data_IF_625273649924
#
_entry.id   IF_625273649924
#
_cell.length_a   1.000
_cell.length_b   1.000
_cell.length_c   1.000
_cell.angle_alpha   90.00
_cell.angle_beta   90.00
_cell.angle_gamma   90.00
#
_symmetry.space_group_name_H-M   'P 1'
#
loop_
_entity.id
_entity.type
_entity.pdbx_description
1 polymer ?
#
# COMPACT_ATOMS: atom_id res chain seq x y z
N UNK A 1 -1.77 1.85 -13.26
CA UNK A 1 -1.30 1.15 -12.15
C UNK A 1 0.86 0.63 -12.49
N UNK A 2 1.51 1.12 -11.74
CA UNK A 2 2.88 0.63 -11.96
C UNK A 2 3.26 -0.42 -11.23
N UNK A 3 4.41 -1.25 -12.25
CA UNK A 3 5.20 -2.65 -11.82
C UNK A 3 5.99 -2.25 -11.13
N UNK A 4 6.73 -2.88 -10.15
CA UNK A 4 8.22 -2.72 -9.39
C UNK A 4 8.43 -4.66 -9.01
N UNK A 5 9.90 -4.79 -8.67
CA UNK A 5 10.37 -6.20 -8.50
C UNK A 5 10.61 -5.90 -6.97
N UNK A 6 10.35 -6.65 -6.01
CA UNK A 6 10.30 -6.92 -4.96
C UNK A 6 11.81 -6.50 -4.33
N UNK A 7 12.76 -6.32 -5.30
CA UNK A 7 13.90 -5.65 -4.71
C UNK A 7 13.62 -4.18 -4.91
N UNK A 8 13.30 -3.69 -5.77
CA UNK A 8 13.01 -2.16 -5.88
C UNK A 8 11.81 -1.69 -4.54
N UNK A 9 10.83 -2.71 -4.76
CA UNK A 9 10.27 -2.05 -3.33
C UNK A 9 10.99 -2.14 -2.03
N UNK A 10 11.53 -2.89 -1.86
CA UNK A 10 12.75 -3.27 -0.34
C UNK A 10 13.74 -2.02 -0.48
N UNK A 11 14.28 -1.69 -1.54
CA UNK A 11 14.98 -0.71 -1.56
C UNK A 11 14.46 0.70 -1.20
N UNK A 12 13.26 0.95 -1.17
CA UNK A 12 12.61 2.19 -0.74
C UNK A 12 13.15 2.09 0.80
N UNK A 13 13.02 3.74 1.29
CA UNK A 13 13.37 4.08 2.39
C UNK A 13 12.20 3.19 3.60
N UNK A 14 12.47 2.88 4.98
CA UNK A 14 11.11 2.57 5.31
C UNK A 14 10.40 3.40 6.02
N UNK A 15 10.37 4.67 5.82
CA UNK A 15 9.66 5.67 6.60
C UNK A 15 9.14 5.93 5.24
N UNK A 16 9.35 5.61 3.71
CA UNK A 16 8.06 6.18 2.79
C UNK A 16 7.43 4.46 2.12
N UNK A 17 7.54 3.27 2.74
CA UNK A 17 7.42 2.07 2.82
C UNK A 17 6.69 1.61 3.79
N UNK A 18 5.60 0.36 3.61
CA UNK A 18 5.13 -0.26 5.03
C UNK A 18 4.06 -1.20 4.56
N UNK A 19 3.76 -1.56 5.60
CA UNK A 19 2.28 -2.80 5.22
C UNK A 19 0.88 -1.77 5.94
N UNK A 20 0.08 -1.53 5.46
CA UNK A 20 -1.17 -0.89 5.90
C UNK A 20 -1.98 -2.12 7.36
N UNK A 21 -1.67 -2.16 8.23
CA UNK A 21 -2.04 -3.11 9.52
C UNK A 21 -3.04 -2.22 10.53
N UNK A 22 -3.26 -0.79 10.21
CA UNK A 22 -4.28 -0.51 11.35
C UNK A 22 -6.17 -0.11 10.18
N UNK A 23 -6.77 -0.96 11.28
CA UNK A 23 -8.27 -0.35 10.62
C UNK A 23 -8.92 1.34 10.26
N UNK A 24 -9.40 1.59 9.89
CA UNK A 24 -9.39 3.37 9.09
C UNK A 24 -11.20 3.29 9.46
N UNK A 25 -12.27 3.18 10.88
CA UNK A 25 -12.91 3.00 10.89
C UNK A 25 -14.02 4.42 11.02
N UNK A 26 -12.93 5.46 10.78
CA UNK A 26 -13.63 7.06 10.02
C UNK A 26 -13.96 7.14 8.74
N UNK A 27 -13.58 5.93 7.80
CA UNK A 27 -13.84 5.88 6.24
C UNK A 27 -15.26 5.41 6.63
N UNK A 28 -16.43 6.31 5.80
CA UNK A 28 -17.73 5.22 5.45
C UNK A 28 -17.77 3.99 4.89
N UNK A 29 -18.13 2.65 4.99
CA UNK A 29 -18.41 1.68 5.11
C UNK A 29 -16.89 0.69 4.60
N UNK A 30 -15.87 1.26 5.80
CA UNK A 30 -14.85 0.82 6.35
C UNK A 30 -14.72 -0.88 6.36
N UNK A 31 -15.91 -1.50 7.14
CA UNK A 31 -16.15 -2.98 7.11
C UNK A 31 -16.40 -3.66 5.82
N UNK A 32 -16.60 -2.66 4.66
CA UNK A 32 -16.78 -3.51 3.26
C UNK A 32 -15.53 -3.42 2.40
N UNK A 33 -14.63 -2.11 2.63
CA UNK A 33 -13.71 -2.14 2.01
C UNK A 33 -12.01 -2.36 2.54
N UNK A 34 -12.11 -3.08 3.55
CA UNK A 34 -11.25 -2.88 4.56
C UNK A 34 -9.64 -4.07 4.06
N UNK A 35 -10.82 -5.07 3.40
CA UNK A 35 -9.99 -5.98 2.46
C UNK A 35 -8.87 -5.44 1.60
N UNK A 36 -9.75 -4.68 0.88
CA UNK A 36 -8.31 -3.83 -0.27
C UNK A 36 -7.29 -3.18 0.47
N UNK A 37 -7.67 -3.10 1.77
CA UNK A 37 -6.01 -1.65 2.27
C UNK A 37 -5.36 -2.47 3.19
N UNK A 38 -6.25 -3.08 4.39
CA UNK A 38 -5.38 -4.17 5.10
C UNK A 38 -4.52 -5.11 5.07
N UNK A 39 -2.93 -4.88 5.20
CA UNK A 39 -2.43 -5.99 4.74
C UNK A 39 -1.33 -6.21 3.37
N UNK A 40 -2.29 -4.89 2.54
CA UNK A 40 -1.07 -4.32 1.06
C UNK A 40 -0.09 -3.39 1.75
N UNK A 41 0.84 -3.77 1.47
CA UNK A 41 1.96 -2.69 0.82
C UNK A 41 1.92 -1.39 0.67
N UNK A 42 2.54 -0.54 0.79
CA UNK A 42 2.41 0.77 1.07
C UNK A 42 3.38 1.81 0.45
N UNK A 43 3.17 2.68 -0.27
CA UNK A 43 4.41 3.63 -0.88
C UNK A 43 3.94 4.97 -0.58
N UNK A 44 5.00 5.45 0.18
CA UNK A 44 4.83 7.73 0.03
C UNK A 44 5.69 7.37 -1.07
N UNK A 45 4.73 8.37 -2.21
CA UNK A 45 5.55 9.32 -3.04
C UNK A 45 5.03 10.14 -3.50
N UNK A 46 5.94 11.02 -3.66
CA UNK A 46 4.67 12.57 -4.13
C UNK A 46 3.46 13.08 -3.07
N UNK A 47 3.67 12.90 -1.71
CA UNK A 47 3.04 13.38 -1.22
C UNK A 47 1.30 12.70 -1.04
N UNK A 48 1.44 11.19 -2.17
CA UNK A 48 0.02 10.73 -2.18
C UNK A 48 1.04 9.07 -1.20
N UNK A 49 0.09 8.25 -1.04
CA UNK A 49 -0.29 7.02 -0.31
C UNK A 49 -0.38 5.90 -1.29
N UNK A 50 0.58 5.21 -1.59
CA UNK A 50 0.26 4.05 -2.88
C UNK A 50 -0.31 3.00 -2.38
N UNK A 51 -1.11 2.22 -2.97
CA UNK A 51 -1.62 1.10 -2.24
C UNK A 51 -1.18 -0.62 -3.39
N UNK A 52 -0.45 -1.45 -2.77
CA UNK A 52 -0.39 -2.69 -3.88
C UNK A 52 -1.71 -3.80 -4.14
N UNK A 53 -1.91 -3.45 -5.57
CA UNK A 53 -3.22 -3.70 -5.90
C UNK A 53 -4.01 -3.11 -6.74
N UNK A 54 -4.02 -1.69 -5.82
CA UNK A 54 -4.97 -0.61 -6.58
C UNK A 54 -3.76 0.36 -7.74
N UNK A 55 -2.54 0.67 -7.14
CA UNK A 55 -2.16 1.99 -7.32
C UNK A 55 -0.46 0.97 -8.31
N UNK A 56 -0.25 0.01 -7.27
CA UNK A 56 1.05 -1.19 -8.08
C UNK A 56 1.24 -2.16 -8.19
N UNK A 57 1.92 -3.12 -8.59
CA UNK A 57 1.88 -4.81 -8.22
C UNK A 57 3.32 -4.83 -7.87
N UNK A 58 3.60 -5.75 -6.96
CA UNK A 58 4.93 -6.58 -7.14
C UNK A 58 5.21 -7.35 -7.90
N UNK A 59 6.15 -7.43 -8.85
CA UNK A 59 6.18 -8.92 -9.62
C UNK A 59 7.61 -9.79 -8.77
N UNK A 60 6.39 -10.73 -8.72
CA UNK A 60 7.55 -12.02 -8.22
C UNK A 60 8.03 -12.59 -8.76
#
# INVERSE_FOLDING_TARGET
MFTLTRNEFESINPDYRGVWQKECTDLPKWPQIREQYVGKRTILRQGALLIEDMHFAIMT
#
